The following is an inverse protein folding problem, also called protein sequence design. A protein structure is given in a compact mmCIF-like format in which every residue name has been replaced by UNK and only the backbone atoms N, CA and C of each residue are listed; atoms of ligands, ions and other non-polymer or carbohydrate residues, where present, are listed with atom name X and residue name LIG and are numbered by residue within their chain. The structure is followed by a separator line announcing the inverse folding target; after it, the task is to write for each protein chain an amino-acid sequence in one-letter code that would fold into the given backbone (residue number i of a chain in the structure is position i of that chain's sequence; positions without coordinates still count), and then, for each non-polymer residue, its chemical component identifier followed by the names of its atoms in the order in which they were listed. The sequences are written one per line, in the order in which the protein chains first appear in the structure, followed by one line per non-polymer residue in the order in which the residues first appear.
data_IF_726400549925
#
_entry.id   IF_726400549925
#
_cell.length_a   1.000
_cell.length_b   1.000
_cell.length_c   1.000
_cell.angle_alpha   90.00
_cell.angle_beta   90.00
_cell.angle_gamma   90.00
#
_symmetry.space_group_name_H-M   'P 1'
#
loop_
_entity.id
_entity.type
_entity.pdbx_description
1 polymer ?
#
# COMPACT_ATOMS: atom_id res chain seq x y z
N UNK A 1 0.76 -13.71 -31.85
CA UNK A 1 0.36 -14.43 -30.64
C UNK A 1 0.74 -13.61 -29.28
N UNK A 2 -0.29 -13.53 -28.58
CA UNK A 2 -0.78 -12.93 -27.34
C UNK A 2 -0.11 -13.28 -26.24
N UNK A 3 1.20 -12.77 -25.90
CA UNK A 3 2.38 -13.65 -24.75
C UNK A 3 1.31 -12.50 -23.42
N UNK A 4 1.16 -14.22 -22.55
CA UNK A 4 0.72 -13.48 -21.44
C UNK A 4 1.26 -12.51 -20.54
N UNK A 5 2.35 -12.24 -21.13
CA UNK A 5 3.76 -11.03 -20.21
C UNK A 5 3.00 -9.76 -20.67
N UNK A 6 2.05 -9.59 -21.44
CA UNK A 6 2.10 -8.15 -21.98
C UNK A 6 0.51 -7.48 -20.75
N UNK A 7 0.08 -8.70 -19.80
CA UNK A 7 -1.00 -7.92 -18.97
C UNK A 7 -0.37 -8.08 -17.39
N UNK A 8 -0.73 -7.06 -17.18
CA UNK A 8 -0.41 -6.64 -15.54
C UNK A 8 -0.97 -7.53 -14.56
N UNK A 9 0.19 -8.09 -14.07
CA UNK A 9 -0.60 -9.96 -13.39
C UNK A 9 -2.07 -8.81 -12.22
N UNK A 10 -2.17 -10.16 -11.55
CA UNK A 10 -3.37 -9.09 -10.09
C UNK A 10 -2.64 -8.76 -9.38
N UNK A 11 -2.81 -7.95 -8.33
CA UNK A 11 -2.39 -7.28 -7.20
C UNK A 11 -1.97 -8.86 -6.57
N UNK A 12 -0.83 -8.61 -5.64
CA UNK A 12 -0.13 -9.60 -4.48
C UNK A 12 -0.83 -9.80 -3.40
N UNK A 13 -1.46 -10.99 -3.05
CA UNK A 13 -1.70 -10.89 -1.70
C UNK A 13 -1.04 -10.30 -0.69
N UNK A 14 0.35 -11.01 -0.67
CA UNK A 14 0.94 -10.70 0.28
C UNK A 14 2.56 -10.00 -0.37
N UNK A 15 3.24 -9.03 -0.06
CA UNK A 15 4.56 -9.08 -0.43
C UNK A 15 5.69 -8.62 0.68
N UNK A 16 6.69 -8.60 0.42
CA UNK A 16 7.67 -8.10 1.58
C UNK A 16 8.77 -7.23 0.69
N UNK A 17 9.05 -5.72 0.72
CA UNK A 17 9.46 -5.47 -0.37
C UNK A 17 10.56 -4.01 0.52
N UNK A 18 11.72 -3.72 -0.04
CA UNK A 18 12.77 -3.09 0.52
C UNK A 18 12.87 -1.76 -0.13
N UNK A 19 12.66 -0.48 0.34
CA UNK A 19 12.47 0.91 0.31
C UNK A 19 13.60 1.78 0.65
N UNK A 20 14.35 2.72 0.11
CA UNK A 20 15.43 3.70 0.53
C UNK A 20 14.98 5.47 0.09
N UNK A 21 14.01 5.08 -0.93
CA UNK A 21 14.42 6.61 -2.03
C UNK A 21 13.17 6.88 -1.15
N UNK A 22 13.07 8.36 -1.23
CA UNK A 22 12.18 9.51 -0.97
C UNK A 22 10.91 9.39 -1.63
N UNK A 23 10.88 8.85 -2.76
CA UNK A 23 9.93 8.75 -4.22
C UNK A 23 8.77 7.67 -3.89
N UNK A 24 9.31 6.61 -3.22
CA UNK A 24 9.32 5.19 -3.51
C UNK A 24 8.06 5.45 -2.52
N UNK A 25 6.66 5.75 -2.69
CA UNK A 25 5.66 5.73 -2.09
C UNK A 25 4.72 4.95 -2.14
N UNK A 26 4.42 4.49 -3.58
CA UNK A 26 3.14 3.66 -3.60
C UNK A 26 3.64 1.88 -4.30
N UNK A 27 3.06 1.05 -3.23
CA UNK A 27 3.26 -0.39 -3.02
C UNK A 27 1.71 -1.05 -3.14
N UNK A 28 1.33 -1.13 -4.45
CA UNK A 28 0.14 -2.23 -4.51
C UNK A 28 -1.17 -1.45 -3.70
N UNK A 29 -1.21 -1.72 -2.61
CA UNK A 29 -2.59 -1.71 -1.78
C UNK A 29 -2.19 -0.61 -0.61
N UNK A 30 -0.81 -0.32 -0.35
CA UNK A 30 -0.28 0.64 0.47
C UNK A 30 0.68 1.98 -0.15
N UNK A 31 0.14 2.61 -0.19
CA UNK A 31 0.71 4.24 -0.13
C UNK A 31 1.15 4.43 1.31
N UNK A 32 2.89 4.33 1.27
CA UNK A 32 3.46 4.88 2.58
C UNK A 32 4.07 6.32 2.43
N UNK A 33 3.77 6.50 3.58
CA UNK A 33 3.69 8.47 3.66
C UNK A 33 5.01 8.88 3.65
N UNK A 34 5.70 9.55 4.62
CA UNK A 34 7.59 10.21 4.56
C UNK A 34 8.07 9.14 5.24
N UNK A 35 8.86 8.59 4.17
CA UNK A 35 9.72 7.59 5.09
C UNK A 35 10.60 8.10 6.09
N UNK A 36 10.79 7.06 7.03
CA UNK A 36 12.02 7.79 8.69
C UNK A 36 13.01 8.22 7.69
N UNK A 37 13.54 9.26 8.57
CA UNK A 37 14.96 10.15 7.74
C UNK A 37 16.23 8.93 8.12
N UNK A 38 15.76 8.09 8.83
CA UNK A 38 17.18 6.60 8.61
C UNK A 38 16.96 6.16 7.97
N UNK A 39 15.68 5.95 7.23
CA UNK A 39 15.78 5.02 5.97
C UNK A 39 16.24 5.62 5.01
N UNK A 40 15.29 7.24 4.37
CA UNK A 40 15.39 8.34 3.29
C UNK A 40 16.36 8.47 2.97
N UNK A 41 16.92 8.32 1.56
CA UNK A 41 17.99 8.94 0.99
C UNK A 41 18.01 9.07 -0.22
N UNK A 42 18.67 10.47 -0.52
CA UNK A 42 18.77 10.81 -1.66
C UNK A 42 19.43 9.53 -2.17
N UNK A 43 19.17 9.23 -3.85
CA UNK A 43 20.41 8.47 -4.56
C UNK A 43 21.53 8.96 -4.68
N UNK A 44 21.47 10.89 -4.95
CA UNK A 44 23.06 11.87 -5.12
C UNK A 44 23.64 11.96 -4.20
N UNK A 45 23.32 11.65 -2.70
CA UNK A 45 23.97 11.53 -1.59
C UNK A 45 24.32 10.40 -1.24
N UNK A 46 24.22 8.98 -1.68
CA UNK A 46 24.64 7.33 -2.04
C UNK A 46 25.85 7.59 -1.14
N UNK A 47 27.05 8.13 -1.82
CA UNK A 47 28.49 8.14 -1.20
C UNK A 47 28.80 8.46 0.14
N UNK A 48 27.68 9.37 0.07
CA UNK A 48 28.17 10.56 1.28
C UNK A 48 27.27 10.30 2.68
N UNK A 49 26.98 9.06 2.39
CA UNK A 49 25.68 8.60 3.58
C UNK A 49 26.56 7.75 4.39
N UNK A 50 26.84 8.23 5.89
CA UNK A 50 27.44 7.11 7.29
C UNK A 50 27.12 6.13 6.76
N UNK A 51 25.93 5.61 6.87
CA UNK A 51 25.06 4.29 6.84
C UNK A 51 23.68 4.26 5.75
N UNK A 52 23.85 3.09 5.14
CA UNK A 52 22.68 2.67 4.52
C UNK A 52 22.42 1.45 5.14
N UNK A 53 20.28 2.01 5.33
CA UNK A 53 19.97 0.77 5.68
C UNK A 53 18.66 1.06 5.15
N UNK A 54 18.29 -0.02 4.38
CA UNK A 54 17.03 -0.35 3.84
C UNK A 54 15.67 -0.50 4.67
N UNK A 55 14.82 0.66 4.80
CA UNK A 55 13.67 0.04 5.09
C UNK A 55 12.43 -0.98 4.48
N UNK A 56 12.11 -2.09 5.31
CA UNK A 56 11.53 -3.38 5.29
C UNK A 56 9.67 -2.26 4.90
N UNK A 57 9.21 -2.67 3.89
CA UNK A 57 7.72 -2.38 3.37
C UNK A 57 6.80 -3.89 3.37
N UNK A 58 5.80 -3.93 4.35
CA UNK A 58 5.51 -5.47 3.58
C UNK A 58 3.98 -5.54 4.30
N UNK A 59 3.07 -5.60 4.00
CA UNK A 59 1.47 -6.45 3.53
C UNK A 59 1.07 -7.57 3.14
N UNK A 60 0.54 -8.08 4.09
CA UNK A 60 -0.62 -9.26 3.75
C UNK A 60 -2.33 -9.17 4.01
N UNK A 61 -2.96 -9.60 3.30
CA UNK A 61 -4.19 -10.37 3.49
C UNK A 61 -4.34 -11.24 3.56
N UNK A 62 -4.77 -11.58 4.83
CA UNK A 62 -4.79 -12.83 5.68
C UNK A 62 -6.29 -13.53 5.78
N UNK A 63 -6.58 -14.11 6.44
CA UNK A 63 -8.20 -15.01 5.98
C UNK A 63 -9.16 -14.07 7.03
N UNK A 64 -10.35 -14.10 6.97
CA UNK A 64 -10.95 -13.05 7.67
C UNK A 64 -10.73 -11.40 7.70
N UNK A 65 -10.82 -11.27 6.30
CA UNK A 65 -10.51 -9.61 5.99
C UNK A 65 -9.46 -9.35 7.08
N UNK A 66 -8.49 -9.40 7.36
CA UNK A 66 -7.34 -9.01 8.10
C UNK A 66 -6.20 -8.82 7.57
N UNK A 67 -5.93 -7.65 7.13
CA UNK A 67 -4.66 -6.79 6.53
C UNK A 67 -3.85 -6.50 7.32
N UNK A 68 -2.44 -6.70 7.43
CA UNK A 68 -1.40 -6.30 8.05
C UNK A 68 -0.72 -5.91 7.44
N UNK A 69 -0.09 -4.10 7.64
CA UNK A 69 0.84 -3.49 7.04
C UNK A 69 1.55 -2.78 8.00
N UNK A 70 3.02 -3.23 7.69
CA UNK A 70 4.04 -2.40 8.23
C UNK A 70 4.84 -1.92 7.52
N UNK A 71 5.67 -0.43 8.29
CA UNK A 71 6.79 -0.31 6.48
C UNK A 71 7.42 0.99 7.65
N UNK A 72 8.63 1.49 7.79
CA UNK A 72 9.66 2.34 7.78
C UNK A 72 8.53 3.88 7.75
N UNK A 73 7.35 3.98 8.28
CA UNK A 73 6.96 5.36 8.14
C UNK A 73 5.64 5.49 9.16
N UNK A 74 5.56 6.77 9.93
CA UNK A 74 4.41 6.78 11.10
C UNK A 74 2.83 7.24 10.16
N UNK A 75 3.14 7.00 8.97
CA UNK A 75 1.66 6.99 8.37
C UNK A 75 1.96 6.53 6.79
N UNK A 76 0.21 5.47 7.03
CA UNK A 76 0.34 5.00 5.91
C UNK A 76 -1.23 4.99 5.01
N UNK A 77 -1.31 5.25 3.46
CA UNK A 77 -2.31 4.92 3.25
C UNK A 77 -2.92 3.58 2.68
N UNK A 78 -4.03 3.25 3.26
CA UNK A 78 -4.28 1.40 2.55
C UNK A 78 -5.55 1.96 1.34
N UNK A 79 -5.56 1.21 0.49
CA UNK A 79 -6.24 1.62 -0.46
C UNK A 79 -6.80 -0.02 -0.93
N UNK A 80 -8.23 0.15 -0.99
CA UNK A 80 -8.72 -1.32 -1.03
C UNK A 80 -9.21 -1.81 -2.24
N UNK A 81 -10.07 -2.78 -2.90
CA UNK A 81 -10.54 -2.55 -4.16
C UNK A 81 -10.92 -4.95 -3.57
N UNK A 82 -12.32 -5.05 -3.96
CA UNK A 82 -12.57 -6.76 -4.33
C UNK A 82 -11.61 -7.06 -4.76
N UNK A 83 -10.81 -7.76 -4.52
CA UNK A 83 -9.66 -9.02 -5.44
C UNK A 83 -8.95 -9.65 -4.11
N UNK A 84 -8.98 -11.34 -4.70
CA UNK A 84 -8.19 -12.45 -3.92
C UNK A 84 -9.20 -12.91 -2.74
N UNK A 85 -8.58 -12.55 -1.67
CA UNK A 85 -8.93 -12.57 -0.31
C UNK A 85 -9.35 -11.29 0.71
N UNK A 86 -10.00 -10.14 -0.45
CA UNK A 86 -10.33 -9.26 0.30
C UNK A 86 -11.81 -9.43 0.07
N UNK A 87 -12.96 -9.39 0.49
CA UNK A 87 -14.27 -9.00 0.52
C UNK A 87 -14.44 -7.70 1.09
N UNK A 88 -15.64 -6.66 0.44
CA UNK A 88 -15.57 -5.68 1.10
C UNK A 88 -17.50 -5.66 1.43
N UNK A 89 -18.37 -6.80 1.33
CA UNK A 89 -19.06 -6.91 2.04
C UNK A 89 -18.70 -7.35 3.31
N UNK A 90 -17.82 -7.64 3.70
CA UNK A 90 -17.37 -8.22 4.76
C UNK A 90 -16.54 -7.23 5.66
N UNK A 91 -17.12 -7.23 7.00
CA UNK A 91 -15.78 -6.10 7.83
C UNK A 91 -14.64 -5.97 7.94
N UNK A 92 -13.62 -5.02 7.43
CA UNK A 92 -12.16 -5.00 6.78
C UNK A 92 -11.12 -4.73 8.48
N UNK A 93 -10.60 -5.50 8.42
CA UNK A 93 -9.40 -5.59 9.91
C UNK A 93 -8.24 -5.25 9.28
N UNK A 94 -8.12 -3.63 9.95
CA UNK A 94 -6.38 -3.30 9.47
C UNK A 94 -5.30 -3.51 10.55
N UNK A 95 -4.53 -4.09 10.56
CA UNK A 95 -3.38 -4.35 11.86
C UNK A 95 -1.95 -3.38 11.05
N UNK A 96 -1.99 -2.29 11.71
CA UNK A 96 -0.82 -1.78 11.48
C UNK A 96 0.08 -1.74 12.79
N UNK A 97 1.27 -1.78 13.29
CA UNK A 97 1.84 -1.71 14.27
C UNK A 97 1.39 -2.69 15.19
N UNK A 98 0.90 -1.97 16.18
CA UNK A 98 0.62 -2.54 17.75
C UNK A 98 -1.61 -2.40 17.41
N UNK A 99 -1.80 -1.44 16.36
CA UNK A 99 -3.34 -1.07 16.25
C UNK A 99 -3.63 -1.78 15.47
N UNK A 100 -5.40 -1.67 15.71
CA UNK A 100 -5.93 -2.49 14.76
C UNK A 100 -7.45 -1.39 14.36
N UNK A 101 -7.30 -0.83 13.17
CA UNK A 101 -8.73 -0.53 12.97
C UNK A 101 -9.46 -1.42 12.34
N UNK A 102 -11.16 -1.33 12.55
CA UNK A 102 -12.02 -1.70 11.59
C UNK A 102 -12.56 -0.96 10.75
N UNK A 103 -13.11 -1.56 9.34
CA UNK A 103 -13.82 -0.25 8.72
C UNK A 103 -15.28 -1.52 8.16
N UNK A 104 -15.85 -0.91 8.13
CA UNK A 104 -16.93 -1.42 7.04
C UNK A 104 -17.43 -0.45 6.37
N UNK A 105 -17.17 -1.06 4.81
CA UNK A 105 -17.52 -0.35 3.53
C UNK A 105 -19.06 0.21 3.04
N UNK A 106 -18.54 1.69 2.74
CA UNK A 106 -20.52 2.23 3.22
C UNK A 106 -20.76 2.27 1.51
N UNK A 107 -19.70 2.15 0.62
CA UNK A 107 -19.98 2.26 -1.09
C UNK A 107 -20.25 3.33 -1.07
N UNK A 108 -19.39 4.12 -0.78
CA UNK A 108 -19.28 6.08 -1.12
C UNK A 108 -18.51 5.88 -2.05
N UNK A 109 -18.41 6.65 -3.15
CA UNK A 109 -18.25 6.97 -4.95
C UNK A 109 -17.09 7.86 -4.72
N UNK A 110 -16.86 9.25 -3.14
CA UNK A 110 -16.25 9.66 -3.09
C UNK A 110 -14.50 8.93 -3.23
N UNK A 111 -14.53 7.83 -2.77
CA UNK A 111 -13.16 7.30 -2.71
C UNK A 111 -12.94 6.58 -4.13
N UNK A 112 -13.66 6.36 -4.81
CA UNK A 112 -13.62 5.87 -6.25
C UNK A 112 -12.94 7.90 -7.33
N UNK A 113 -13.47 8.29 -7.23
CA UNK A 113 -13.82 9.52 -7.52
C UNK A 113 -11.84 10.09 -7.17
N UNK A 114 -11.83 9.83 -5.73
CA UNK A 114 -10.36 10.67 -5.15
C UNK A 114 -9.77 9.70 -5.81
N UNK A 115 -9.20 8.24 -6.04
CA UNK A 115 -8.48 7.55 -6.79
C UNK A 115 -8.36 7.66 -8.18
N UNK A 116 -9.48 8.39 -8.91
CA UNK A 116 -9.24 8.49 -10.23
C UNK A 116 -8.65 10.11 -10.72
N UNK A 117 -9.05 11.10 -9.47
CA UNK A 117 -8.05 12.11 -9.44
C UNK A 117 -6.45 11.91 -9.12
N UNK A 118 -6.28 11.33 -8.42
CA UNK A 118 -4.62 11.00 -8.13
C UNK A 118 -4.15 10.33 -9.06
N UNK A 119 -4.57 8.51 -9.20
CA UNK A 119 -3.45 8.33 -9.76
C UNK A 119 -3.88 8.27 -11.43
N UNK A 120 -4.95 8.44 -12.15
CA UNK A 120 -5.76 8.02 -13.22
C UNK A 120 -5.85 7.27 -13.88
N UNK A 121 -5.83 5.97 -12.84
CA UNK A 121 -5.86 4.40 -13.76
C UNK A 121 -7.53 4.12 -13.47
N UNK A 122 -7.41 4.25 -14.91
CA UNK A 122 -9.17 3.95 -15.12
C UNK A 122 -9.34 2.23 -15.19
N UNK A 123 -8.47 1.55 -15.12
CA UNK A 123 -8.75 0.11 -14.97
C UNK A 123 -8.53 -0.94 -13.27
N UNK A 124 -8.18 -0.06 -12.57
CA UNK A 124 -7.65 -0.65 -11.24
C UNK A 124 -7.69 0.07 -10.26
N UNK A 125 -8.77 0.90 -10.06
CA UNK A 125 -9.46 2.23 -9.35
C UNK A 125 -9.89 1.06 -8.08
N UNK A 126 -9.34 2.19 -6.99
CA UNK A 126 -9.48 1.52 -5.46
C UNK A 126 -10.58 2.15 -5.02
N UNK A 127 -11.53 0.99 -4.71
CA UNK A 127 -13.04 1.67 -3.85
C UNK A 127 -13.00 1.93 -2.62
N UNK A 128 -12.07 1.50 -1.71
CA UNK A 128 -11.66 2.03 -0.58
C UNK A 128 -10.18 2.58 -0.66
N UNK A 129 -9.95 3.81 0.30
CA UNK A 129 -8.65 4.48 0.73
C UNK A 129 -8.73 5.45 2.36
N UNK A 130 -8.29 4.90 2.77
CA UNK A 130 -8.04 4.60 4.65
C UNK A 130 -6.81 5.10 4.67
N UNK A 131 -6.68 6.48 5.36
CA UNK A 131 -5.13 6.81 6.05
C UNK A 131 -5.06 6.29 7.29
N UNK A 132 -3.96 5.50 8.04
CA UNK A 132 -3.57 5.18 8.98
C UNK A 132 -2.22 5.69 9.52
N UNK A 133 -2.71 5.93 10.67
CA UNK A 133 -1.20 6.72 11.54
C UNK A 133 -0.24 5.61 12.03
#
# INVERSE_FOLDING_TARGET
MKLSSHRRGMMPTEFDVSTMRTGDQFFWWVEVGELNPSVAIDPILWDQAKRLRAGKVSFSAGQDNLLSVSGPSETFRVLLRPQNDIDLNEQVRIRFGNRTLRLDFDGSIEHLLEDVRRRADRKRGFWVSIDVP
#
